data_IF_438829618262
#
_entry.id   IF_438829618262
#
_cell.length_a   1.000
_cell.length_b   1.000
_cell.length_c   1.000
_cell.angle_alpha   90.00
_cell.angle_beta   90.00
_cell.angle_gamma   90.00
#
_symmetry.space_group_name_H-M   'P 1'
#
loop_
_entity.id
_entity.type
_entity.pdbx_description
1 polymer ?
#
# COMPACT_ATOMS: atom_id res chain seq x y z
N UNK A 1 -0.34 14.84 18.68
CA UNK A 1 -0.20 13.91 19.38
C UNK A 1 0.50 12.98 19.26
N UNK A 2 0.63 12.16 20.46
CA UNK A 2 1.24 11.15 20.51
C UNK A 2 0.94 9.82 20.80
N UNK A 3 1.34 9.12 19.54
CA UNK A 3 0.88 8.06 19.61
C UNK A 3 1.98 6.60 19.73
N UNK A 4 1.41 5.90 20.62
CA UNK A 4 1.89 4.40 20.38
C UNK A 4 1.85 3.42 19.67
N UNK A 5 2.68 2.28 19.87
CA UNK A 5 2.38 1.73 18.71
C UNK A 5 1.73 0.05 19.40
N UNK A 6 1.17 0.32 20.42
CA UNK A 6 0.22 -0.36 21.02
C UNK A 6 -1.51 -0.18 20.60
N UNK A 7 -1.22 1.14 20.35
CA UNK A 7 -3.15 2.10 19.77
C UNK A 7 -3.50 0.94 18.56
N UNK A 8 -5.07 1.59 18.90
CA UNK A 8 -5.48 0.65 17.66
C UNK A 8 -5.43 1.25 16.49
N UNK A 9 -5.59 0.77 15.24
CA UNK A 9 -5.19 1.31 13.94
C UNK A 9 -6.74 2.38 13.78
N UNK A 10 -7.53 2.66 14.32
CA UNK A 10 -8.47 3.53 14.63
C UNK A 10 -8.03 4.91 15.47
N UNK A 11 -7.25 4.52 16.04
CA UNK A 11 -6.56 6.53 16.44
C UNK A 11 -5.48 7.30 15.25
N UNK A 12 -5.74 6.34 14.26
CA UNK A 12 -5.26 7.46 12.72
C UNK A 12 -5.75 8.07 12.63
N UNK A 13 -6.07 9.39 11.64
CA UNK A 13 -7.16 10.02 11.14
C UNK A 13 -7.48 9.56 10.12
N UNK A 14 -8.32 9.54 9.42
CA UNK A 14 -8.48 9.27 8.36
C UNK A 14 -9.00 7.46 8.08
N UNK A 15 -9.08 6.67 9.10
CA UNK A 15 -8.92 5.21 9.03
C UNK A 15 -10.39 4.92 9.87
N UNK A 16 -11.68 5.23 8.99
CA UNK A 16 -12.76 4.68 9.30
C UNK A 16 -13.24 3.26 9.43
N UNK A 17 -14.36 3.36 9.59
CA UNK A 17 -15.02 1.81 10.00
C UNK A 17 -14.97 1.05 8.96
N UNK A 18 -14.86 1.47 7.54
CA UNK A 18 -14.48 0.43 5.92
C UNK A 18 -13.43 0.18 6.10
N UNK A 19 -12.07 1.21 6.58
CA UNK A 19 -11.04 0.80 6.21
C UNK A 19 -10.34 -0.31 7.95
N UNK A 20 -11.00 0.20 8.75
CA UNK A 20 -10.66 -0.64 10.44
C UNK A 20 -11.12 -2.37 9.93
N UNK A 21 -12.43 -2.42 9.52
CA UNK A 21 -12.48 -4.09 9.22
C UNK A 21 -11.51 -4.70 7.74
N UNK A 22 -11.09 -3.61 6.84
CA UNK A 22 -10.59 -4.38 5.82
C UNK A 22 -8.92 -4.30 6.11
N UNK A 23 -8.64 -3.80 7.41
CA UNK A 23 -7.45 -4.40 8.42
C UNK A 23 -7.42 -5.22 9.20
N UNK A 24 -8.54 -5.71 9.71
CA UNK A 24 -8.97 -6.24 10.19
C UNK A 24 -8.64 -7.49 9.58
N UNK A 25 -9.20 -8.03 8.42
CA UNK A 25 -9.52 -9.10 7.77
C UNK A 25 -7.23 -9.75 7.32
N UNK A 26 -6.83 -8.42 7.40
CA UNK A 26 -5.13 -8.96 7.44
C UNK A 26 -5.20 -8.96 8.69
N UNK A 27 -5.34 -9.32 9.78
CA UNK A 27 -4.95 -9.28 10.75
C UNK A 27 -4.51 -8.04 11.81
N UNK A 28 -4.64 -6.93 11.03
CA UNK A 28 -3.91 -5.65 11.65
C UNK A 28 -4.72 -4.81 12.45
N UNK A 29 -4.28 -5.03 13.48
CA UNK A 29 -5.28 -4.41 14.63
C UNK A 29 -4.58 -3.13 15.39
N UNK A 30 -3.36 -3.19 15.54
CA UNK A 30 -2.09 -2.30 16.18
C UNK A 30 -1.38 -1.12 15.21
N UNK A 31 -1.41 0.09 15.49
CA UNK A 31 0.19 0.88 14.55
C UNK A 31 1.19 -0.08 14.40
N UNK A 32 1.51 -0.80 15.19
CA UNK A 32 3.18 -1.70 15.06
C UNK A 32 2.55 -2.97 14.06
N UNK A 33 1.97 -3.27 14.06
CA UNK A 33 1.47 -4.25 13.16
C UNK A 33 1.33 -3.67 11.57
N UNK A 34 0.58 -2.67 11.70
CA UNK A 34 0.42 -1.58 10.34
C UNK A 34 2.04 -1.21 9.67
N UNK A 35 2.71 -0.46 11.06
CA UNK A 35 3.67 0.22 10.49
C UNK A 35 4.82 -1.37 9.96
N UNK A 36 4.69 -2.63 10.28
CA UNK A 36 5.55 -3.92 9.93
C UNK A 36 5.03 -4.23 8.99
N UNK A 37 3.32 -4.16 8.38
CA UNK A 37 2.90 -4.64 7.28
C UNK A 37 2.96 -4.51 5.70
N UNK A 38 4.68 -4.75 5.51
CA UNK A 38 5.25 -3.94 4.56
C UNK A 38 4.05 -4.65 2.98
N UNK A 39 4.31 -3.33 1.70
CA UNK A 39 3.49 -3.62 0.98
C UNK A 39 4.42 -5.01 -0.28
N UNK A 40 3.43 -5.80 -0.87
CA UNK A 40 4.13 -7.49 -1.50
C UNK A 40 5.37 -6.15 -2.60
N UNK A 41 5.02 -5.18 -3.54
CA UNK A 41 5.94 -4.70 -4.27
C UNK A 41 5.58 -3.16 -4.11
N UNK A 42 6.43 -2.67 -4.58
CA UNK A 42 6.66 -1.37 -4.77
C UNK A 42 6.77 -0.97 -6.52
N UNK A 43 5.63 0.02 -6.85
CA UNK A 43 5.26 0.64 -8.62
C UNK A 43 5.91 1.80 -8.49
N UNK A 44 7.09 1.85 -9.54
CA UNK A 44 7.78 2.90 -9.67
C UNK A 44 7.37 3.68 -10.79
N UNK A 45 6.35 4.70 -10.02
CA UNK A 45 6.27 5.75 -11.36
C UNK A 45 6.58 6.83 -11.75
N UNK A 46 8.07 7.18 -11.92
CA UNK A 46 9.11 8.13 -11.81
C UNK A 46 9.06 8.46 -13.23
N UNK A 47 8.47 7.24 -14.33
CA UNK A 47 8.68 7.24 -15.14
C UNK A 47 7.43 7.80 -15.88
N UNK A 48 7.69 8.75 -16.63
CA UNK A 48 6.12 9.59 -17.27
C UNK A 48 6.35 9.32 -18.43
N UNK A 49 5.45 8.50 -19.56
CA UNK A 49 5.39 8.81 -20.98
C UNK A 49 4.34 9.69 -21.25
N UNK A 50 4.69 10.78 -22.65
CA UNK A 50 4.38 11.97 -22.92
C UNK A 50 3.13 11.13 -23.84
N UNK A 51 2.18 11.66 -24.17
CA UNK A 51 1.11 11.25 -25.30
C UNK A 51 1.31 10.28 -26.44
N UNK A 52 2.60 10.54 -27.34
CA UNK A 52 3.19 9.94 -28.04
C UNK A 52 3.96 8.59 -28.46
N UNK A 53 4.27 8.38 -26.87
CA UNK A 53 4.86 7.34 -26.47
C UNK A 53 3.88 5.93 -25.79
N UNK A 54 2.63 6.55 -25.61
CA UNK A 54 1.64 5.32 -25.16
C UNK A 54 1.07 4.25 -26.48
N UNK A 55 2.16 3.18 -26.43
CA UNK A 55 2.10 2.28 -27.63
C UNK A 55 2.74 1.34 -26.65
N UNK A 56 2.07 0.15 -26.26
CA UNK A 56 2.18 -1.25 -25.77
C UNK A 56 3.76 -1.16 -24.10
N UNK A 57 2.74 -1.26 -23.24
CA UNK A 57 3.51 -2.44 -22.66
C UNK A 57 3.98 -3.71 -23.23
N UNK A 58 4.42 -3.64 -23.96
CA UNK A 58 5.16 -4.99 -24.28
C UNK A 58 6.81 -5.63 -23.72
N UNK A 59 6.40 -6.47 -22.76
CA UNK A 59 7.29 -7.23 -21.94
C UNK A 59 7.96 -7.81 -23.00
N UNK A 60 9.03 -7.52 -22.97
CA UNK A 60 9.87 -8.80 -23.86
C UNK A 60 9.78 -9.95 -23.14
N UNK A 61 9.15 -11.29 -22.89
CA UNK A 61 9.62 -12.64 -22.60
C UNK A 61 10.71 -13.00 -23.08
N UNK A 62 11.83 -13.02 -22.12
CA UNK A 62 12.83 -13.63 -22.80
C UNK A 62 12.72 -15.03 -22.89
N UNK A 63 12.52 -15.21 -24.46
CA UNK A 63 12.66 -16.71 -23.99
C UNK A 63 14.14 -17.42 -24.39
N UNK A 64 14.61 -18.41 -22.90
CA UNK A 64 15.66 -19.19 -23.49
C UNK A 64 15.65 -20.03 -25.04
#
# INVERSE_FOLDING_TARGET
>A
MNFKLSNSVTSLPGIGPRYQNLLAQLKITTLRQLLFYFPSRWEDRRQTYTGRLIKTHYIPTRSK
#
